data_IF_374541816800
#
_entry.id   IF_374541816800
#
_cell.length_a   1.000
_cell.length_b   1.000
_cell.length_c   1.000
_cell.angle_alpha   90.00
_cell.angle_beta   90.00
_cell.angle_gamma   90.00
#
_symmetry.space_group_name_H-M   'P 1'
#
loop_
_entity.id
_entity.type
_entity.pdbx_description
1 polymer ?
#
# COMPACT_ATOMS: atom_id res chain seq x y z
N UNK A 1 -10.77 -5.51 -7.59
CA UNK A 1 -9.20 -5.51 -7.73
C UNK A 1 -9.57 -7.11 -6.69
N UNK A 2 -9.23 -8.14 -7.28
CA UNK A 2 -9.32 -9.96 -7.27
C UNK A 2 -8.67 -10.32 -5.91
N UNK A 3 -9.12 -10.96 -5.09
CA UNK A 3 -8.93 -11.67 -3.48
C UNK A 3 -6.95 -11.88 -4.06
N UNK A 4 -6.93 -12.17 -5.20
CA UNK A 4 -5.31 -12.79 -5.44
C UNK A 4 -3.96 -11.90 -5.83
N UNK A 5 -4.94 -10.59 -6.37
CA UNK A 5 -4.07 -9.95 -6.09
C UNK A 5 -3.72 -9.05 -4.82
N UNK A 6 -4.71 -9.01 -4.13
CA UNK A 6 -4.92 -8.62 -2.63
C UNK A 6 -3.96 -8.96 -1.41
N UNK A 7 -3.50 -10.22 -1.71
CA UNK A 7 -2.71 -11.55 -1.08
C UNK A 7 -1.67 -11.19 -1.70
N UNK A 8 -1.46 -10.87 -3.00
CA UNK A 8 -0.12 -10.87 -3.68
C UNK A 8 0.77 -9.68 -3.11
N UNK A 9 0.04 -7.87 -2.49
CA UNK A 9 0.46 -7.16 -2.59
C UNK A 9 0.48 -7.09 -1.16
N UNK A 10 -0.18 -8.20 0.15
CA UNK A 10 0.82 -8.44 1.18
C UNK A 10 1.66 -8.99 1.20
N UNK A 11 1.81 -10.23 0.69
CA UNK A 11 3.19 -10.67 0.51
C UNK A 11 4.14 -9.54 0.13
N UNK A 12 3.90 -8.72 -0.76
CA UNK A 12 5.16 -7.76 -0.90
C UNK A 12 5.69 -7.06 -0.31
N UNK A 13 4.53 -6.30 0.56
CA UNK A 13 4.58 -5.49 1.71
C UNK A 13 5.40 -6.32 2.62
N UNK A 14 5.31 -7.64 3.17
CA UNK A 14 5.77 -8.43 4.02
C UNK A 14 7.67 -8.40 3.42
N UNK A 15 7.71 -8.95 2.38
CA UNK A 15 8.99 -8.80 1.88
C UNK A 15 10.07 -7.99 1.81
N UNK A 16 9.36 -6.79 1.49
CA UNK A 16 10.06 -5.41 1.60
C UNK A 16 10.05 -4.70 2.74
N UNK A 17 9.94 -5.66 4.00
CA UNK A 17 9.69 -5.42 5.31
C UNK A 17 10.55 -6.59 5.93
N UNK A 18 10.90 -7.41 5.40
CA UNK A 18 11.90 -8.54 5.47
C UNK A 18 13.40 -7.78 5.64
N UNK A 19 13.21 -7.32 4.11
CA UNK A 19 14.59 -6.91 3.35
C UNK A 19 15.01 -5.61 3.71
N UNK A 20 14.45 -5.14 5.47
CA UNK A 20 14.53 -3.57 6.10
C UNK A 20 14.24 -2.91 4.96
N UNK A 21 13.44 -2.90 3.35
CA UNK A 21 12.92 -1.82 2.83
C UNK A 21 11.58 -1.44 3.21
N UNK A 22 11.38 -0.26 2.99
CA UNK A 22 9.63 0.59 2.82
C UNK A 22 9.24 0.50 1.94
N UNK A 23 7.94 0.26 1.97
CA UNK A 23 7.29 0.51 0.52
C UNK A 23 6.33 1.43 1.20
N UNK A 24 5.56 2.76 0.04
CA UNK A 24 4.60 3.27 -0.27
C UNK A 24 3.97 3.30 -1.06
N UNK A 25 2.69 3.55 -1.09
CA UNK A 25 1.76 3.49 -2.27
C UNK A 25 1.05 5.28 -2.32
N UNK A 26 1.09 5.39 -3.47
CA UNK A 26 0.55 6.69 -3.69
C UNK A 26 -0.90 6.74 -4.98
N UNK A 27 -1.36 7.73 -5.05
CA UNK A 27 -2.35 7.98 -6.34
C UNK A 27 -3.43 6.63 -6.55
N UNK A 28 -3.78 5.65 -5.39
CA UNK A 28 -4.95 4.97 -5.81
C UNK A 28 -6.17 5.48 -6.01
N UNK A 29 -6.50 5.22 -6.71
CA UNK A 29 -8.15 5.25 -7.00
C UNK A 29 -9.27 5.13 -6.16
N UNK A 30 -9.79 6.08 -5.89
CA UNK A 30 -10.59 6.56 -4.75
C UNK A 30 -11.91 4.55 -4.17
N UNK A 31 -12.22 4.43 -5.66
CA UNK A 31 -12.92 3.17 -5.84
C UNK A 31 -12.13 1.89 -5.39
N UNK A 32 -10.74 1.73 -5.55
CA UNK A 32 -9.34 1.05 -5.42
C UNK A 32 -9.00 1.12 -3.54
N UNK A 33 -9.47 1.80 -3.29
CA UNK A 33 -9.22 2.76 -1.88
C UNK A 33 -10.20 2.45 -1.28
N UNK A 34 -11.45 2.59 -1.46
CA UNK A 34 -12.39 1.88 -0.68
C UNK A 34 -12.55 0.33 0.07
N UNK A 35 -11.71 0.08 -1.41
CA UNK A 35 -11.96 -1.60 -1.20
C UNK A 35 -10.95 -2.39 -0.03
N UNK A 36 -9.82 -0.88 -0.09
CA UNK A 36 -8.68 -1.04 0.97
C UNK A 36 -9.17 -0.85 2.26
N UNK A 37 -10.11 0.15 2.34
CA UNK A 37 -11.01 0.84 4.27
C UNK A 37 -11.40 -0.01 4.51
N UNK A 38 -12.42 -1.16 3.27
CA UNK A 38 -13.43 -2.01 3.60
C UNK A 38 -12.47 -3.67 4.34
N UNK A 39 -11.41 -4.00 3.72
CA UNK A 39 -10.65 -4.92 3.75
C UNK A 39 -9.56 -4.49 5.34
N UNK A 40 -9.55 -3.37 5.58
CA UNK A 40 -8.55 -2.16 6.52
C UNK A 40 -7.03 -2.61 6.10
N UNK A 41 -7.49 -2.71 5.01
CA UNK A 41 -5.76 -2.89 4.41
C UNK A 41 -4.93 -1.85 4.24
N UNK A 42 -5.47 -0.63 4.35
CA UNK A 42 -5.35 0.24 4.46
C UNK A 42 -4.51 0.85 5.75
N UNK A 43 -4.29 -0.10 6.72
CA UNK A 43 -3.71 -0.04 8.43
C UNK A 43 -2.49 -0.87 7.98
N UNK A 44 -2.33 -1.79 6.87
CA UNK A 44 -1.24 -2.52 6.60
C UNK A 44 0.36 -1.87 5.37
N UNK A 45 -0.95 -1.19 4.59
CA UNK A 45 -0.07 -0.33 3.73
C UNK A 45 -0.03 0.90 4.09
N UNK A 46 1.21 1.86 3.60
CA UNK A 46 1.15 2.93 4.06
C UNK A 46 0.88 3.88 2.30
N UNK A 47 -0.25 3.94 2.98
CA UNK A 47 -0.88 5.01 1.21
C UNK A 47 -0.85 6.67 1.88
N UNK A 48 -0.17 7.17 0.38
CA UNK A 48 -0.13 8.57 1.15
C UNK A 48 -0.98 9.26 -1.27
N UNK A 49 -1.21 10.45 -0.63
CA UNK A 49 -2.03 10.90 -1.53
C UNK A 49 -1.44 11.18 -2.87
N UNK A 50 -0.29 11.74 -3.36
CA UNK A 50 0.64 11.70 -4.17
C UNK A 50 2.47 11.05 -4.36
N UNK A 51 2.97 11.07 -5.50
CA UNK A 51 4.00 10.99 -5.32
C UNK A 51 5.11 11.42 -4.51
N UNK A 52 4.90 13.00 -4.64
CA UNK A 52 5.58 13.79 -3.75
C UNK A 52 5.84 13.48 -2.28
N UNK A 53 4.62 13.10 -1.51
CA UNK A 53 4.35 12.48 -0.42
C UNK A 53 4.83 12.05 -0.59
N UNK A 54 4.83 10.44 -0.94
CA UNK A 54 5.28 9.36 -0.93
C UNK A 54 6.59 9.54 -0.95
N UNK A 55 7.42 10.04 -1.40
CA UNK A 55 8.97 10.07 -1.43
C UNK A 55 9.10 11.03 -0.84
N UNK A 56 8.28 12.15 0.14
CA UNK A 56 8.75 12.32 1.09
C UNK A 56 8.86 11.61 2.67
N UNK A 57 7.90 10.74 2.78
CA UNK A 57 7.60 9.99 3.36
C UNK A 57 8.62 8.74 4.03
N UNK A 58 9.33 8.66 2.64
CA UNK A 58 10.93 8.02 3.00
C UNK A 58 11.90 8.14 3.83
N UNK A 59 11.91 9.77 3.92
CA UNK A 59 12.80 10.60 4.40
C UNK A 59 12.83 10.22 6.19
#
# INVERSE_FOLDING_TARGET
>A
LSSAALGKLITLDRKVKAGKGRMKMCNIRPEIFEVFQITKLNKVFDIRKDETEAMTAFG
#
